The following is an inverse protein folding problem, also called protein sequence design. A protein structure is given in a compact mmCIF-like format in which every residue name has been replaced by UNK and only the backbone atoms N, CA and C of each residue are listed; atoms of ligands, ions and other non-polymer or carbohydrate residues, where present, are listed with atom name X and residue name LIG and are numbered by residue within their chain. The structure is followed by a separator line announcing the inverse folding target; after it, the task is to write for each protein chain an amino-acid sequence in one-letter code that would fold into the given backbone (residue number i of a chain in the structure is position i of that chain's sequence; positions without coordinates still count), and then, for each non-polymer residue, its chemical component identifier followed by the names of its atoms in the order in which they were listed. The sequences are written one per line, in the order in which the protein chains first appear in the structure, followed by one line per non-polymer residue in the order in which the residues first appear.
data_IF_869914891356
#
_entry.id   IF_869914891356
#
_cell.length_a   1.000
_cell.length_b   1.000
_cell.length_c   1.000
_cell.angle_alpha   90.00
_cell.angle_beta   90.00
_cell.angle_gamma   90.00
#
_symmetry.space_group_name_H-M   'P 1'
#
loop_
_entity.id
_entity.type
_entity.pdbx_description
1 polymer ?
#
# COMPACT_ATOMS: atom_id res chain seq x y z
N UNK A 1 -20.75 64.04 -6.31
CA UNK A 1 -19.87 62.25 -5.53
C UNK A 1 -20.78 61.66 -6.16
N UNK A 2 -20.28 60.84 -7.22
CA UNK A 2 -20.98 60.12 -8.24
C UNK A 2 -21.76 58.89 -7.57
N UNK A 3 -22.96 58.75 -7.55
CA UNK A 3 -23.09 57.56 -7.32
C UNK A 3 -23.04 56.39 -8.58
N UNK A 4 -22.64 56.74 -9.68
CA UNK A 4 -22.08 56.42 -10.76
C UNK A 4 -20.78 55.15 -10.37
N UNK A 5 -20.31 55.42 -9.37
CA UNK A 5 -18.85 54.90 -9.32
C UNK A 5 -19.26 53.55 -7.91
N UNK A 6 -20.33 53.46 -7.39
CA UNK A 6 -20.89 52.85 -6.00
C UNK A 6 -21.58 51.85 -6.94
N UNK A 7 -22.12 52.03 -7.74
CA UNK A 7 -22.76 50.62 -8.35
C UNK A 7 -21.89 50.10 -9.34
N UNK A 8 -20.79 50.51 -9.37
CA UNK A 8 -19.73 50.05 -10.43
C UNK A 8 -18.87 48.45 -9.37
N UNK A 9 -18.34 49.05 -8.17
CA UNK A 9 -18.08 48.64 -7.11
C UNK A 9 -19.14 47.46 -6.65
N UNK A 10 -20.43 47.58 -6.56
CA UNK A 10 -20.93 46.95 -6.09
C UNK A 10 -21.32 45.53 -7.28
N UNK A 11 -21.19 45.41 -8.35
CA UNK A 11 -21.27 44.98 -9.79
C UNK A 11 -20.03 44.00 -9.31
N UNK A 12 -18.86 44.66 -9.51
CA UNK A 12 -17.81 43.60 -9.21
C UNK A 12 -17.56 43.37 -7.92
N UNK A 13 -18.37 43.33 -6.77
CA UNK A 13 -17.79 42.32 -5.78
C UNK A 13 -19.53 41.26 -5.92
N UNK A 14 -19.97 41.60 -6.61
CA UNK A 14 -21.19 40.48 -7.05
C UNK A 14 -20.84 39.35 -7.86
N UNK A 15 -20.04 40.29 -9.69
CA UNK A 15 -19.19 38.96 -10.05
C UNK A 15 -18.06 38.32 -9.49
N UNK A 16 -16.68 38.85 -8.77
CA UNK A 16 -16.35 37.96 -8.02
C UNK A 16 -16.84 37.57 -6.27
N UNK A 17 -18.11 37.78 -6.13
CA UNK A 17 -18.84 36.63 -5.31
C UNK A 17 -19.12 35.66 -6.10
N UNK A 18 -19.78 35.52 -7.20
CA UNK A 18 -20.54 34.33 -8.38
C UNK A 18 -18.87 33.80 -8.84
N UNK A 19 -18.30 34.66 -8.91
CA UNK A 19 -16.37 33.49 -9.32
C UNK A 19 -16.13 32.95 -8.29
N UNK A 20 -15.70 32.89 -7.01
CA UNK A 20 -16.04 32.27 -5.73
C UNK A 20 -16.51 31.12 -5.49
N UNK A 21 -18.31 31.36 -5.79
CA UNK A 21 -19.16 30.82 -5.23
C UNK A 21 -19.49 29.45 -6.07
N UNK A 22 -18.77 29.40 -7.37
CA UNK A 22 -18.94 28.60 -8.93
C UNK A 22 -17.58 27.78 -8.73
N UNK A 23 -16.41 28.04 -8.11
CA UNK A 23 -15.48 27.13 -7.90
C UNK A 23 -15.84 26.07 -6.96
N UNK A 24 -16.16 24.38 -6.89
CA UNK A 24 -16.98 23.74 -7.11
C UNK A 24 -16.77 23.55 -5.73
N UNK A 25 -17.71 23.49 -4.69
CA UNK A 25 -18.03 23.19 -3.39
C UNK A 25 -17.37 21.09 -3.67
N UNK A 26 -17.14 20.73 -4.32
CA UNK A 26 -17.17 19.46 -4.55
C UNK A 26 -15.70 18.86 -4.69
N UNK A 27 -15.28 19.07 -3.38
CA UNK A 27 -13.82 18.22 -2.60
C UNK A 27 -14.61 17.25 -1.75
N UNK A 28 -13.88 15.63 -2.58
CA UNK A 28 -14.40 15.06 -1.32
C UNK A 28 -15.65 14.09 -1.59
N UNK A 29 -16.21 13.76 -2.07
CA UNK A 29 -16.96 12.67 -2.50
C UNK A 29 -16.27 10.80 -2.39
N UNK A 30 -15.12 11.07 -3.10
CA UNK A 30 -14.56 9.89 -3.12
C UNK A 30 -14.28 9.28 -1.57
N UNK A 31 -14.48 10.06 -0.43
CA UNK A 31 -13.63 9.42 1.17
C UNK A 31 -15.03 9.50 2.22
N UNK A 32 -15.95 9.82 1.32
CA UNK A 32 -17.54 10.66 2.24
C UNK A 32 -18.44 9.85 2.13
N UNK A 33 -19.16 9.42 2.70
CA UNK A 33 -20.80 8.64 3.21
C UNK A 33 -21.06 9.58 4.26
N UNK A 34 -22.05 10.04 3.92
CA UNK A 34 -23.43 10.36 4.80
C UNK A 34 -23.51 9.47 6.12
N UNK A 35 -23.28 10.01 7.29
CA UNK A 35 -23.78 8.88 8.73
C UNK A 35 -25.10 9.27 9.12
N UNK A 36 -25.90 8.41 9.52
CA UNK A 36 -27.29 8.58 10.29
C UNK A 36 -26.55 7.98 11.39
N UNK A 37 -26.87 8.09 12.66
CA UNK A 37 -26.38 8.07 13.78
C UNK A 37 -26.04 6.73 14.16
N UNK A 38 -24.74 6.16 15.13
CA UNK A 38 -24.64 5.43 15.85
C UNK A 38 -25.31 3.77 15.43
N UNK A 39 -24.47 3.11 14.86
CA UNK A 39 -25.04 1.60 14.41
C UNK A 39 -23.75 0.55 14.72
N UNK A 40 -23.92 -0.46 15.46
CA UNK A 40 -23.21 -1.21 15.95
C UNK A 40 -22.14 -1.64 14.23
N UNK A 41 -20.82 -2.62 15.12
CA UNK A 41 -20.19 -3.25 13.78
C UNK A 41 -20.97 -3.99 13.35
N UNK A 42 -20.80 -3.89 11.49
CA UNK A 42 -21.08 -4.78 10.78
C UNK A 42 -19.75 -6.16 10.18
N UNK A 43 -19.03 -5.54 10.82
CA UNK A 43 -18.51 -6.45 9.88
C UNK A 43 -17.62 -7.85 10.28
N UNK A 44 -18.83 -8.47 11.20
CA UNK A 44 -18.90 -9.86 11.40
C UNK A 44 -19.56 -10.33 10.87
N UNK A 45 -19.01 -10.92 9.73
CA UNK A 45 -18.65 -12.19 9.00
C UNK A 45 -17.99 -12.27 8.24
N UNK A 46 -17.00 -13.94 7.96
CA UNK A 46 -15.60 -14.86 7.91
C UNK A 46 -14.95 -14.96 8.84
N UNK A 47 -15.00 -15.70 9.66
CA UNK A 47 -14.15 -16.79 9.97
C UNK A 47 -14.65 -17.69 10.63
N UNK A 48 -14.74 -18.59 9.97
CA UNK A 48 -15.45 -19.83 10.35
C UNK A 48 -14.68 -20.94 9.63
N UNK A 49 -13.75 -22.07 10.48
CA UNK A 49 -13.25 -23.47 10.55
C UNK A 49 -13.93 -24.10 9.42
N UNK A 50 -13.27 -24.62 8.80
CA UNK A 50 -13.77 -25.59 7.54
C UNK A 50 -12.81 -26.82 7.82
N UNK A 51 -13.40 -27.81 8.28
CA UNK A 51 -13.13 -29.57 8.31
C UNK A 51 -12.90 -30.06 7.18
N UNK A 52 -11.69 -30.39 6.74
CA UNK A 52 -11.50 -30.84 5.59
C UNK A 52 -11.97 -33.33 4.94
N UNK A 53 -13.15 -32.78 4.29
CA UNK A 53 -13.56 -34.12 3.54
C UNK A 53 -12.90 -34.29 2.36
N UNK A 54 -12.52 -35.44 2.04
CA UNK A 54 -11.58 -35.93 1.10
C UNK A 54 -12.88 -36.16 0.09
N UNK A 55 -12.34 -35.58 -1.10
CA UNK A 55 -13.29 -36.29 -2.43
C UNK A 55 -11.75 -35.95 -3.63
N UNK A 56 -11.43 -37.06 -4.04
CA UNK A 56 -10.17 -36.84 -5.29
C UNK A 56 -11.24 -37.04 -5.91
N UNK A 57 -10.85 -36.40 -7.08
CA UNK A 57 -11.31 -35.57 -8.56
C UNK A 57 -9.95 -35.60 -9.29
N UNK A 58 -10.34 -36.74 -10.63
CA UNK A 58 -9.22 -36.43 -12.30
C UNK A 58 -8.82 -35.49 -12.31
N UNK A 59 -7.06 -35.30 -12.64
CA UNK A 59 -6.51 -33.78 -12.93
C UNK A 59 -6.83 -34.07 -14.32
N UNK A 60 -7.11 -33.69 -15.36
CA UNK A 60 -6.01 -33.20 -16.49
C UNK A 60 -5.40 -32.54 -16.22
N UNK A 61 -4.21 -32.92 -17.10
CA UNK A 61 -2.70 -32.32 -17.07
C UNK A 61 -2.96 -31.25 -18.39
N UNK A 62 -3.18 -29.95 -17.59
CA UNK A 62 -2.50 -28.19 -18.48
C UNK A 62 -1.35 -28.44 -18.13
N UNK A 63 -0.12 -28.93 -19.45
CA UNK A 63 1.19 -28.68 -19.13
C UNK A 63 1.57 -27.66 -19.18
N UNK A 64 2.13 -26.68 -17.85
CA UNK A 64 2.45 -25.54 -17.44
C UNK A 64 3.45 -25.72 -18.54
N UNK A 65 4.32 -24.39 -19.55
CA UNK A 65 5.80 -24.69 -20.30
C UNK A 65 6.74 -24.27 -19.22
N UNK A 66 7.45 -25.57 -20.00
CA UNK A 66 9.34 -25.26 -19.17
C UNK A 66 9.46 -23.74 -19.73
N UNK A 67 10.53 -23.36 -18.73
CA UNK A 67 11.08 -21.76 -18.89
C UNK A 67 10.42 -20.86 -18.67
N UNK A 68 10.69 -20.26 -17.52
CA UNK A 68 10.77 -18.81 -17.65
C UNK A 68 9.73 -17.53 -18.65
N UNK A 69 8.98 -18.16 -18.51
CA UNK A 69 8.53 -17.34 -19.38
C UNK A 69 7.57 -15.85 -18.90
N UNK A 70 8.16 -14.95 -19.18
CA UNK A 70 8.21 -13.97 -18.30
C UNK A 70 6.70 -12.84 -19.30
N UNK A 71 6.55 -13.53 -20.58
CA UNK A 71 4.98 -13.01 -21.27
C UNK A 71 3.54 -14.02 -20.33
N UNK A 72 4.02 -14.97 -19.76
CA UNK A 72 3.21 -15.74 -18.68
C UNK A 72 2.58 -14.89 -17.82
N UNK A 73 3.57 -14.28 -16.93
CA UNK A 73 3.26 -13.05 -15.78
C UNK A 73 3.42 -11.84 -16.44
N UNK A 74 3.39 -10.81 -17.50
CA UNK A 74 2.41 -10.00 -17.88
C UNK A 74 0.95 -10.32 -18.29
N UNK A 75 0.52 -11.78 -19.15
CA UNK A 75 -0.81 -11.95 -18.74
C UNK A 75 -1.48 -11.50 -18.26
N UNK A 76 -1.05 -12.77 -16.97
CA UNK A 76 -1.66 -12.69 -15.38
C UNK A 76 -1.59 -11.26 -14.66
N UNK A 77 -0.35 -10.78 -14.98
CA UNK A 77 -1.35 -8.68 -14.29
C UNK A 77 -2.20 -8.24 -15.24
N UNK A 78 -2.43 -8.69 -16.16
CA UNK A 78 -3.78 -8.12 -16.76
C UNK A 78 -4.98 -8.51 -16.84
N UNK A 79 -5.23 -10.48 -16.41
CA UNK A 79 -6.40 -10.72 -16.02
C UNK A 79 -6.16 -11.92 -15.05
N UNK A 80 -6.37 -12.22 -14.11
CA UNK A 80 -6.64 -13.10 -12.77
C UNK A 80 -8.02 -13.53 -12.43
N UNK A 81 -8.92 -13.85 -12.58
CA UNK A 81 -10.42 -13.72 -12.41
C UNK A 81 -11.38 -15.60 -11.81
N UNK A 82 -9.99 -16.53 -12.71
CA UNK A 82 -10.58 -17.72 -12.10
C UNK A 82 -9.89 -18.41 -11.14
N UNK A 83 -10.42 -19.19 -10.35
CA UNK A 83 -9.83 -20.23 -9.79
C UNK A 83 -8.21 -21.20 -10.17
N UNK A 84 -8.88 -21.51 -11.67
CA UNK A 84 -7.79 -22.22 -12.15
C UNK A 84 -6.26 -21.42 -12.89
N UNK A 85 -6.45 -19.84 -13.19
CA UNK A 85 -5.43 -18.85 -12.84
C UNK A 85 -4.71 -19.04 -11.68
N UNK A 86 -5.59 -18.76 -10.52
CA UNK A 86 -4.82 -18.64 -9.41
C UNK A 86 -4.14 -19.94 -9.08
N UNK A 87 -4.39 -21.05 -9.59
CA UNK A 87 -3.61 -22.47 -9.30
C UNK A 87 -2.82 -22.38 -9.93
N UNK A 88 -2.27 -22.00 -11.49
CA UNK A 88 -1.58 -21.69 -12.10
C UNK A 88 -0.07 -20.55 -11.74
N UNK A 89 -0.88 -19.98 -11.05
CA UNK A 89 0.31 -18.85 -10.38
C UNK A 89 1.21 -19.27 -9.14
N UNK A 90 0.07 -20.15 -8.74
CA UNK A 90 0.85 -20.93 -7.24
C UNK A 90 1.61 -21.90 -8.26
N UNK A 91 1.04 -22.85 -8.84
CA UNK A 91 1.77 -23.49 -9.71
C UNK A 91 3.10 -23.29 -10.10
N UNK A 92 3.28 -22.19 -10.60
CA UNK A 92 4.55 -21.25 -11.46
C UNK A 92 5.18 -21.35 -10.46
N UNK A 93 4.99 -20.47 -9.24
CA UNK A 93 5.82 -19.91 -8.07
C UNK A 93 6.50 -21.43 -7.60
N UNK A 94 5.77 -21.88 -7.36
CA UNK A 94 6.27 -23.24 -6.44
C UNK A 94 7.53 -23.78 -7.54
N UNK A 95 7.11 -24.49 -8.65
CA UNK A 95 8.15 -24.81 -9.69
C UNK A 95 9.89 -24.27 -9.52
N UNK A 96 9.36 -22.84 -9.74
CA UNK A 96 10.67 -22.03 -9.87
C UNK A 96 11.08 -21.89 -7.98
N UNK A 97 10.69 -22.43 -7.30
CA UNK A 97 10.72 -21.72 -5.72
C UNK A 97 11.81 -23.24 -5.78
N UNK A 98 12.03 -24.58 -6.57
CA UNK A 98 12.38 -25.33 -6.81
C UNK A 98 13.66 -25.96 -7.39
N UNK A 99 14.42 -24.96 -7.80
CA UNK A 99 15.02 -25.20 -8.99
C UNK A 99 16.50 -24.91 -8.51
N UNK A 100 17.77 -25.27 -9.19
CA UNK A 100 18.89 -25.62 -8.45
C UNK A 100 19.76 -24.47 -8.10
N UNK A 101 20.97 -24.32 -8.04
CA UNK A 101 22.25 -23.39 -7.69
C UNK A 101 22.79 -23.22 -8.40
N UNK A 102 22.85 -22.75 -9.93
CA UNK A 102 23.16 -22.27 -11.03
C UNK A 102 23.01 -20.85 -11.45
N UNK A 103 24.59 -20.38 -11.50
CA UNK A 103 25.12 -19.14 -11.43
C UNK A 103 24.79 -18.11 -12.22
N UNK A 104 24.52 -18.34 -13.05
CA UNK A 104 23.96 -17.37 -14.52
C UNK A 104 22.13 -17.80 -14.07
N UNK A 105 22.11 -18.34 -13.62
CA UNK A 105 20.26 -18.65 -13.00
C UNK A 105 20.17 -17.15 -12.57
N UNK A 106 20.84 -16.36 -11.27
CA UNK A 106 20.17 -15.99 -10.39
C UNK A 106 20.07 -14.67 -10.92
N UNK A 107 20.44 -13.65 -11.80
CA UNK A 107 19.91 -12.58 -12.44
C UNK A 107 18.54 -12.50 -12.71
N UNK A 108 18.07 -13.54 -13.65
CA UNK A 108 16.74 -14.13 -14.27
C UNK A 108 15.91 -14.33 -13.43
N UNK A 109 15.93 -15.14 -12.22
CA UNK A 109 15.50 -15.03 -11.30
C UNK A 109 14.96 -13.96 -10.45
N UNK A 110 16.20 -13.46 -9.72
CA UNK A 110 15.72 -12.25 -9.44
C UNK A 110 14.67 -11.41 -9.94
N UNK A 111 14.91 -11.04 -10.71
CA UNK A 111 14.03 -10.60 -12.20
C UNK A 111 12.89 -11.25 -12.05
N UNK A 112 12.48 -12.64 -11.91
CA UNK A 112 10.85 -13.71 -12.03
C UNK A 112 10.48 -13.74 -10.73
N UNK A 113 11.18 -13.71 -9.45
CA UNK A 113 10.70 -13.33 -7.69
C UNK A 113 10.12 -11.47 -7.94
N UNK A 114 10.91 -10.84 -8.64
CA UNK A 114 10.41 -9.40 -8.03
C UNK A 114 8.73 -9.23 -8.79
N UNK A 115 8.92 -9.51 -10.68
CA UNK A 115 7.70 -9.89 -11.66
C UNK A 115 6.70 -10.45 -10.12
N UNK A 116 7.15 -11.54 -9.70
CA UNK A 116 5.45 -12.17 -8.85
C UNK A 116 5.60 -11.65 -7.84
N UNK A 117 6.47 -10.64 -7.04
CA UNK A 117 5.97 -9.37 -5.98
C UNK A 117 4.83 -8.53 -6.30
N UNK A 118 5.00 -8.20 -7.54
CA UNK A 118 4.47 -7.12 -8.20
C UNK A 118 3.23 -7.80 -8.48
N UNK A 119 2.88 -8.78 -9.22
CA UNK A 119 1.58 -9.43 -9.44
C UNK A 119 1.01 -10.17 -8.16
N UNK A 120 1.41 -10.75 -6.96
CA UNK A 120 1.17 -10.24 -6.05
C UNK A 120 0.53 -9.20 -5.05
N UNK A 121 1.39 -7.77 -5.03
CA UNK A 121 0.80 -6.97 -5.06
C UNK A 121 -0.04 -6.22 -5.25
N UNK A 122 -0.45 -6.35 -6.80
CA UNK A 122 -1.66 -5.91 -7.78
C UNK A 122 -2.74 -6.86 -7.23
N UNK A 123 -2.69 -8.04 -7.09
CA UNK A 123 -3.56 -8.98 -6.27
C UNK A 123 -3.95 -9.00 -4.53
N UNK A 124 -3.15 -7.77 -3.94
CA UNK A 124 -3.59 -7.42 -2.83
C UNK A 124 -2.75 -8.49 -1.76
N UNK A 125 -1.76 -9.20 -2.32
CA UNK A 125 -1.96 -10.90 -1.59
C UNK A 125 -0.24 -10.67 -0.66
N UNK A 126 -0.39 -8.99 -0.57
CA UNK A 126 1.02 -8.26 -0.01
C UNK A 126 1.94 -9.82 1.03
N UNK A 127 1.43 -10.30 1.80
CA UNK A 127 2.65 -11.02 2.45
C UNK A 127 3.20 -11.94 1.31
N UNK A 128 2.59 -12.53 0.57
CA UNK A 128 3.07 -13.44 -0.45
C UNK A 128 3.99 -12.94 -2.01
N UNK A 129 3.67 -11.17 -2.12
CA UNK A 129 4.48 -10.08 -2.37
C UNK A 129 5.65 -9.79 -2.02
N UNK A 130 5.86 -9.63 -0.78
CA UNK A 130 7.01 -9.52 0.28
C UNK A 130 7.49 -10.85 0.78
N UNK A 131 7.13 -11.93 0.97
CA UNK A 131 8.08 -13.07 0.31
C UNK A 131 9.07 -12.85 -1.04
N UNK A 132 8.19 -12.86 -1.98
CA UNK A 132 8.78 -12.83 -3.23
C UNK A 132 9.76 -11.97 -3.82
N UNK A 133 9.56 -10.83 -2.50
CA UNK A 133 10.80 -10.22 -3.26
C UNK A 133 11.96 -10.38 -1.84
N UNK A 134 11.81 -10.75 -0.83
CA UNK A 134 12.60 -11.37 0.48
C UNK A 134 13.56 -12.44 -0.93
N UNK A 135 12.91 -12.94 -1.06
CA UNK A 135 14.20 -13.88 -2.60
C UNK A 135 14.61 -12.99 -3.27
N UNK A 136 14.61 -11.95 -4.19
CA UNK A 136 15.74 -11.10 -4.57
C UNK A 136 16.52 -10.60 -3.48
N UNK A 137 16.30 -10.23 -2.47
CA UNK A 137 17.49 -9.81 -1.61
C UNK A 137 18.56 -10.96 -0.97
N UNK A 138 17.96 -12.05 -0.86
CA UNK A 138 18.93 -13.30 -0.75
C UNK A 138 20.04 -13.15 -1.71
N UNK A 139 19.87 -13.42 -2.70
CA UNK A 139 20.75 -13.46 -4.10
C UNK A 139 21.57 -12.40 -4.27
N UNK A 140 21.32 -11.60 -3.76
CA UNK A 140 22.27 -10.41 -3.38
C UNK A 140 23.36 -10.82 -2.51
N UNK A 141 22.71 -11.39 -1.45
CA UNK A 141 23.94 -11.66 -0.23
C UNK A 141 25.00 -12.47 -0.40
N UNK A 142 24.87 -13.17 -1.69
CA UNK A 142 25.81 -14.56 -2.07
C UNK A 142 26.35 -14.57 -3.31
N UNK A 143 26.18 -13.70 -4.22
CA UNK A 143 26.95 -12.71 -5.11
C UNK A 143 28.04 -11.37 -4.50
N UNK A 144 29.04 -12.11 -4.41
CA UNK A 144 30.38 -11.17 -4.03
C UNK A 144 30.75 -10.49 -5.31
N UNK A 145 29.79 -8.94 -5.49
CA UNK A 145 29.99 -8.17 -6.87
C UNK A 145 30.96 -7.17 -6.08
N UNK A 146 31.88 -6.52 -6.19
CA UNK A 146 32.74 -5.53 -5.95
C UNK A 146 31.90 -4.38 -6.13
N UNK A 147 31.55 -3.53 -4.56
CA UNK A 147 30.78 -2.45 -4.50
C UNK A 147 32.15 -1.25 -5.00
N UNK A 148 30.88 -0.37 -5.57
CA UNK A 148 32.45 0.76 -6.27
C UNK A 148 32.36 1.48 -4.75
N UNK A 149 33.72 1.51 -4.68
CA UNK A 149 33.78 2.64 -3.45
C UNK A 149 33.57 3.78 -3.12
N UNK A 150 32.94 4.52 -2.30
CA UNK A 150 32.50 6.13 -1.77
C UNK A 150 33.01 5.50 -0.57
N UNK A 151 34.18 6.55 -0.10
CA UNK A 151 34.53 6.03 1.12
C UNK A 151 33.40 6.75 1.91
N UNK A 152 32.75 6.45 3.63
CA UNK A 152 32.42 6.91 5.00
C UNK A 152 33.18 8.07 5.48
N UNK A 153 32.37 9.35 4.95
CA UNK A 153 32.94 10.06 6.16
C UNK A 153 32.02 9.76 7.44
N UNK A 154 33.24 9.84 8.79
CA UNK A 154 32.38 9.50 10.09
C UNK A 154 31.66 10.71 10.49
N UNK A 155 30.46 10.62 10.84
CA UNK A 155 30.01 10.64 12.11
C UNK A 155 29.11 10.04 12.77
N UNK A 156 28.79 9.39 14.07
CA UNK A 156 28.63 8.90 14.67
C UNK A 156 27.37 9.20 15.37
N UNK A 157 25.77 8.63 14.92
CA UNK A 157 25.00 8.21 15.60
C UNK A 157 24.65 7.14 15.64
N UNK A 158 24.35 6.50 17.35
CA UNK A 158 24.21 5.37 17.37
C UNK A 158 22.70 4.58 15.92
N UNK A 159 23.18 4.25 15.27
CA UNK A 159 22.23 3.56 13.96
C UNK A 159 21.67 2.15 14.54
N UNK A 160 20.37 2.20 14.58
CA UNK A 160 19.69 1.13 15.47
C UNK A 160 19.52 -0.19 13.95
N UNK A 161 20.88 0.14 13.40
CA UNK A 161 20.98 -1.20 12.43
C UNK A 161 20.51 -2.69 12.64
N UNK A 162 19.33 -2.73 11.83
CA UNK A 162 19.41 -4.31 11.71
C UNK A 162 20.83 -5.29 11.08
N UNK A 163 21.25 -5.44 12.54
CA UNK A 163 22.70 -6.70 12.35
C UNK A 163 21.81 -7.15 11.59
N UNK A 164 22.60 -7.54 10.06
CA UNK A 164 22.14 -8.30 9.42
C UNK A 164 22.34 -9.85 9.87
N UNK A 165 21.91 -10.21 11.34
CA UNK A 165 22.49 -11.49 12.20
C UNK A 165 21.45 -11.36 12.96
N UNK A 166 19.78 -10.72 13.17
CA UNK A 166 19.01 -11.37 13.53
C UNK A 166 18.45 -12.85 12.43
N UNK A 167 18.65 -13.63 12.74
CA UNK A 167 18.31 -14.94 11.92
C UNK A 167 17.34 -15.41 11.24
N UNK A 168 16.66 -14.71 10.59
CA UNK A 168 15.28 -14.26 9.68
C UNK A 168 15.58 -15.72 8.79
N UNK A 169 15.30 -17.00 9.39
CA UNK A 169 15.77 -18.27 8.98
C UNK A 169 14.97 -18.11 7.33
N UNK A 170 15.45 -18.20 6.34
CA UNK A 170 14.65 -18.75 5.12
C UNK A 170 13.99 -19.60 4.48
N UNK A 171 13.76 -20.63 6.44
CA UNK A 171 12.79 -21.61 6.14
C UNK A 171 11.30 -20.88 6.47
N UNK A 172 11.42 -19.80 7.02
CA UNK A 172 10.17 -19.28 8.27
C UNK A 172 9.47 -18.95 7.07
N UNK A 173 10.07 -17.80 5.90
CA UNK A 173 9.51 -17.26 4.86
C UNK A 173 9.43 -17.86 3.15
N UNK A 174 9.65 -19.33 3.22
CA UNK A 174 9.70 -19.96 2.54
C UNK A 174 8.03 -20.18 2.04
N UNK A 175 7.96 -20.11 0.88
CA UNK A 175 6.24 -19.96 0.15
C UNK A 175 5.78 -21.56 0.07
N UNK A 176 5.30 -21.85 0.63
CA UNK A 176 4.69 -23.19 0.97
C UNK A 176 2.87 -22.97 1.41
N UNK A 177 2.58 -24.64 1.52
CA UNK A 177 1.52 -24.69 1.38
C UNK A 177 -0.13 -23.95 2.00
N UNK A 178 0.42 -23.50 2.90
CA UNK A 178 -0.88 -22.53 3.68
C UNK A 178 -1.00 -21.02 2.51
N UNK A 179 0.08 -20.56 2.48
CA UNK A 179 0.33 -19.74 0.89
C UNK A 179 -0.95 -20.07 -0.13
N UNK A 180 -1.14 -21.33 -0.78
CA UNK A 180 -1.77 -21.76 -1.51
C UNK A 180 -3.02 -22.14 -1.13
N UNK A 181 -3.78 -22.60 0.25
CA UNK A 181 -5.00 -22.21 0.75
C UNK A 181 -5.57 -20.84 0.71
N UNK A 182 -4.59 -19.99 0.88
CA UNK A 182 -5.51 -18.67 1.45
C UNK A 182 -5.37 -18.13 0.51
N UNK A 183 -4.88 -18.25 -0.84
CA UNK A 183 -4.47 -17.41 -1.95
C UNK A 183 -5.47 -18.26 -3.42
N UNK A 184 -5.42 -19.63 -3.19
CA UNK A 184 -6.66 -20.69 -4.44
C UNK A 184 -8.01 -20.60 -3.56
N UNK A 185 -7.95 -20.44 -2.49
CA UNK A 185 -9.64 -20.61 -1.63
C UNK A 185 -9.94 -19.89 -1.60
N UNK A 186 -9.38 -18.48 -1.55
CA UNK A 186 -10.41 -17.06 -1.55
C UNK A 186 -11.47 -16.71 -2.39
N UNK A 187 -12.44 -16.93 -1.82
CA UNK A 187 -13.64 -16.83 -2.96
C UNK A 187 -13.74 -15.23 -3.58
N UNK A 188 -13.48 -14.43 -2.94
CA UNK A 188 -13.02 -13.04 -3.67
C UNK A 188 -12.44 -13.09 -5.14
N UNK A 189 -13.35 -11.92 -6.46
CA UNK A 189 -12.85 -11.63 -7.15
C UNK A 189 -11.29 -11.08 -6.74
N UNK A 190 -10.25 -11.43 -7.44
CA UNK A 190 -8.88 -10.46 -6.89
C UNK A 190 -8.98 -9.35 -8.41
N UNK A 191 -9.76 -8.42 -8.10
CA UNK A 191 -10.04 -7.80 -9.50
C UNK A 191 -8.95 -7.19 -9.66
N UNK A 192 -8.06 -7.36 -10.10
CA UNK A 192 -7.27 -6.24 -11.31
C UNK A 192 -8.05 -5.24 -11.93
N UNK A 193 -8.91 -5.39 -12.15
CA UNK A 193 -9.36 -4.43 -13.20
C UNK A 193 -11.11 -3.65 -12.94
N UNK A 194 -11.58 -4.12 -11.62
CA UNK A 194 -12.53 -3.53 -10.99
C UNK A 194 -13.18 -2.14 -10.71
N UNK A 195 -14.24 -2.11 -11.97
CA UNK A 195 -14.60 -0.14 -12.17
C UNK A 195 -15.62 0.38 -10.73
N UNK A 196 -15.48 -0.82 -9.72
CA UNK A 196 -15.92 -0.54 -8.82
C UNK A 196 -14.91 -0.64 -7.38
N UNK A 197 -14.23 0.38 -7.17
CA UNK A 197 -13.24 0.44 -5.80
C UNK A 197 -14.06 0.24 -4.40
N UNK A 198 -14.01 -0.84 -3.80
CA UNK A 198 -14.43 -1.62 -2.53
C UNK A 198 -14.24 -0.17 -1.55
N UNK A 199 -15.08 0.36 -1.06
CA UNK A 199 -15.05 1.31 -0.40
C UNK A 199 -14.67 0.84 0.84
N UNK A 200 -13.42 1.75 1.52
CA UNK A 200 -13.04 1.98 2.68
C UNK A 200 -14.33 1.36 3.66
N UNK A 201 -14.19 0.75 4.65
CA UNK A 201 -15.03 0.43 5.87
C UNK A 201 -14.09 0.95 7.36
N UNK A 202 -15.49 1.58 8.05
CA UNK A 202 -14.34 2.24 9.24
C UNK A 202 -13.86 1.02 10.04
N UNK A 203 -12.37 1.08 10.82
CA UNK A 203 -11.69 0.04 11.39
C UNK A 203 -11.35 1.20 12.91
N UNK A 204 -10.99 0.32 14.05
CA UNK A 204 -11.04 0.92 15.12
C UNK A 204 -9.31 0.81 15.39
N UNK A 205 -8.96 1.02 16.11
CA UNK A 205 -7.54 0.74 16.56
C UNK A 205 -6.65 -0.32 16.99
N UNK A 206 -7.84 -0.71 17.80
CA UNK A 206 -8.13 -1.93 18.93
C UNK A 206 -8.10 -3.06 17.52
N UNK A 207 -9.46 -2.80 16.54
CA UNK A 207 -8.87 -4.07 15.67
C UNK A 207 -7.65 -4.00 14.94
N UNK A 208 -7.34 -2.93 14.11
CA UNK A 208 -6.03 -3.35 13.61
C UNK A 208 -4.68 -3.66 14.85
N UNK A 209 -4.71 -3.38 16.28
CA UNK A 209 -3.71 -4.34 16.89
C UNK A 209 -3.84 -5.49 17.36
N UNK A 210 -5.05 -5.88 17.31
CA UNK A 210 -5.75 -6.72 17.11
C UNK A 210 -5.44 -8.17 16.20
N UNK A 211 -5.25 -7.70 15.40
CA UNK A 211 -5.03 -8.31 14.07
C UNK A 211 -4.00 -9.04 14.23
N UNK A 212 -3.15 -8.37 14.84
CA UNK A 212 -1.39 -9.01 15.20
C UNK A 212 -1.68 -10.15 16.41
N UNK A 213 -2.61 -9.69 17.29
CA UNK A 213 -2.78 -10.82 18.39
C UNK A 213 -3.06 -11.74 18.57
N UNK A 214 -2.63 -12.38 17.19
CA UNK A 214 -3.17 -13.97 16.79
C UNK A 214 -2.75 -15.12 17.80
N UNK A 215 -1.78 -14.72 18.75
CA UNK A 215 -1.44 -15.93 19.42
C UNK A 215 -0.13 -16.74 19.05
N UNK A 216 0.52 -16.11 17.98
CA UNK A 216 1.67 -16.99 17.39
C UNK A 216 2.89 -16.00 17.62
N UNK A 217 3.83 -16.64 17.64
CA UNK A 217 5.42 -16.20 17.77
C UNK A 217 5.30 -15.81 16.68
N UNK A 218 5.93 -14.60 16.65
CA UNK A 218 6.60 -13.89 15.07
C UNK A 218 7.81 -13.70 14.80
N UNK A 219 8.09 -14.06 13.43
CA UNK A 219 9.62 -14.14 12.67
C UNK A 219 9.93 -12.94 11.90
N UNK A 220 8.56 -12.38 11.52
CA UNK A 220 9.35 -11.16 10.62
C UNK A 220 8.14 -10.08 10.30
N UNK A 221 8.56 -9.29 9.85
CA UNK A 221 7.85 -7.99 10.22
C UNK A 221 7.98 -7.12 8.49
N UNK A 222 6.53 -6.70 8.51
CA UNK A 222 7.35 -5.58 6.97
C UNK A 222 5.83 -4.65 6.84
N UNK A 223 6.42 -3.61 6.40
CA UNK A 223 5.29 -2.49 6.11
C UNK A 223 5.58 -2.26 4.66
N UNK A 224 4.05 -1.60 4.15
CA UNK A 224 3.71 -1.25 2.64
C UNK A 224 3.36 -0.14 2.69
N UNK A 225 4.15 1.24 2.03
CA UNK A 225 3.40 2.60 1.88
C UNK A 225 2.68 2.85 0.24
N UNK A 226 1.71 2.61 0.12
CA UNK A 226 0.38 2.80 -1.00
C UNK A 226 -0.35 4.25 -0.81
N UNK A 227 -0.26 4.23 -2.36
CA UNK A 227 -0.68 6.01 -3.18
C UNK A 227 -1.50 5.23 -4.03
N UNK A 228 -2.78 5.86 -4.32
CA UNK A 228 -4.03 6.16 -4.81
C UNK A 228 -4.02 7.86 -5.36
N UNK A 229 -3.26 7.92 -7.16
CA UNK A 229 -3.25 8.97 -7.12
C UNK A 229 -4.48 9.70 -7.82
N UNK A 230 -5.62 10.48 -7.63
CA UNK A 230 -6.30 10.87 -8.62
C UNK A 230 -6.34 10.77 -9.57
N UNK A 231 -5.44 11.15 -10.44
CA UNK A 231 -4.94 10.55 -12.00
C UNK A 231 -4.08 10.06 -11.80
N UNK A 232 -4.32 8.91 -12.23
CA UNK A 232 -2.54 7.74 -12.27
C UNK A 232 -1.80 8.07 -12.90
N UNK A 233 -0.30 8.30 -12.83
CA UNK A 233 0.67 8.90 -13.46
C UNK A 233 0.76 10.63 -13.43
N UNK A 234 0.34 10.85 -12.78
CA UNK A 234 0.04 12.64 -12.82
C UNK A 234 0.00 13.60 -11.54
N UNK A 235 0.70 14.46 -11.56
CA UNK A 235 0.82 15.09 -10.27
C UNK A 235 -0.43 15.97 -9.98
N UNK A 236 -1.46 15.65 -10.22
CA UNK A 236 -2.97 16.51 -9.75
C UNK A 236 -3.29 16.27 -8.39
N UNK A 237 -3.87 17.59 -7.57
CA UNK A 237 -3.96 17.25 -6.40
C UNK A 237 -5.37 16.17 -6.30
N UNK A 238 -6.47 17.08 -7.11
CA UNK A 238 -7.60 16.62 -7.76
C UNK A 238 -7.91 15.98 -8.77
N UNK A 239 -9.36 15.81 -9.12
CA UNK A 239 -9.97 15.93 -10.25
C UNK A 239 -11.51 15.51 -9.54
N UNK A 240 -11.87 16.32 -10.01
CA UNK A 240 -13.70 16.74 -9.68
C UNK A 240 -14.00 16.52 -8.12
N UNK A 241 -14.19 15.22 -7.49
CA UNK A 241 -14.61 15.26 -6.13
C UNK A 241 -13.22 14.27 -5.80
N UNK A 242 -12.39 13.72 -6.74
CA UNK A 242 -11.51 12.34 -6.13
C UNK A 242 -9.86 13.73 -6.05
N UNK A 243 -9.59 13.35 -4.45
CA UNK A 243 -8.18 13.65 -4.03
C UNK A 243 -6.94 12.85 -3.81
N UNK A 244 -7.72 11.04 -4.20
CA UNK A 244 -6.82 10.42 -3.92
C UNK A 244 -6.61 9.91 -2.50
N UNK A 245 -5.80 9.03 -2.28
CA UNK A 245 -5.87 8.21 -1.03
C UNK A 245 -4.11 7.91 -0.78
N UNK A 246 -3.75 7.87 0.66
CA UNK A 246 -3.09 7.40 1.23
C UNK A 246 -2.83 6.17 2.33
N UNK A 247 -2.23 5.12 2.20
CA UNK A 247 -2.59 4.31 3.18
C UNK A 247 -1.42 3.57 3.38
N UNK A 248 -1.16 2.49 4.80
CA UNK A 248 -0.27 1.78 4.82
C UNK A 248 -0.65 0.29 5.17
N UNK A 249 0.42 -0.72 4.60
CA UNK A 249 -0.34 -2.50 4.94
C UNK A 249 0.84 -2.38 6.00
N UNK A 250 0.61 -2.90 6.91
CA UNK A 250 1.31 -3.63 8.34
C UNK A 250 1.14 -5.36 7.81
N UNK A 251 2.43 -6.22 8.26
CA UNK A 251 2.71 -7.30 7.97
C UNK A 251 3.00 -8.21 9.36
N UNK A 252 2.40 -9.19 9.92
CA UNK A 252 3.58 -10.01 10.55
C UNK A 252 3.44 -11.41 10.00
N UNK A 253 4.97 -12.05 10.17
CA UNK A 253 4.70 -13.09 9.71
C UNK A 253 5.38 -14.23 11.03
N UNK A 254 4.62 -15.71 11.12
CA UNK A 254 4.89 -16.57 12.64
C UNK A 254 5.37 -17.69 12.13
N UNK A 255 6.27 -17.83 12.86
CA UNK A 255 6.49 -19.14 13.02
C UNK A 255 6.74 -20.34 12.59
N UNK A 256 4.81 -20.33 12.65
CA UNK A 256 4.14 -21.13 11.66
C UNK A 256 3.87 -21.33 10.12
N UNK A 257 4.59 -20.35 9.91
CA UNK A 257 4.10 -20.18 8.03
C UNK A 257 2.84 -19.35 7.48
N UNK A 258 2.52 -18.97 8.56
CA UNK A 258 1.17 -17.94 8.17
C UNK A 258 1.61 -16.93 8.63
N UNK A 259 0.93 -15.97 8.51
CA UNK A 259 0.78 -14.26 8.04
C UNK A 259 -0.30 -13.84 8.48
N UNK A 260 -0.44 -12.45 9.25
CA UNK A 260 -1.72 -11.78 9.44
C UNK A 260 -1.39 -10.09 8.69
N UNK A 261 -2.25 -9.81 8.25
CA UNK A 261 -2.00 -8.59 7.55
C UNK A 261 -3.38 -7.71 7.41
N UNK A 262 -3.20 -6.15 7.60
CA UNK A 262 -4.57 -5.23 7.26
C UNK A 262 -3.81 -3.84 7.12
N UNK A 263 -4.44 -3.45 5.89
CA UNK A 263 -3.86 -2.23 5.41
C UNK A 263 -4.73 -1.11 5.50
N UNK A 264 -4.96 -0.08 5.98
CA UNK A 264 -5.70 0.90 6.95
C UNK A 264 -4.41 2.25 6.57
N UNK A 265 -6.01 3.30 6.69
CA UNK A 265 -5.01 4.59 6.54
C UNK A 265 -6.21 5.77 7.40
N UNK A 266 -5.92 7.11 7.24
CA UNK A 266 -6.19 7.88 8.36
C UNK A 266 -7.47 8.91 7.09
N UNK A 267 -8.35 9.06 7.46
CA UNK A 267 -9.58 9.67 7.04
C UNK A 267 -10.20 10.85 8.27
N UNK A 268 -10.81 11.71 7.01
CA UNK A 268 -12.16 12.70 7.87
C UNK A 268 -13.27 12.27 8.37
N UNK A 269 -13.44 12.58 9.40
CA UNK A 269 -14.69 11.95 10.18
C UNK A 269 -15.44 12.68 9.38
N UNK A 270 -16.46 13.14 8.42
CA UNK A 270 -17.10 13.93 8.28
C UNK A 270 -18.32 14.42 9.35
N UNK A 271 -18.04 15.49 9.59
CA UNK A 271 -19.55 16.29 10.67
C UNK A 271 -20.41 16.75 9.73
N UNK A 272 -20.46 17.58 8.52
CA UNK A 272 -20.69 18.31 7.79
C UNK A 272 -20.16 18.23 6.53
N UNK A 273 -21.04 18.75 5.62
CA UNK A 273 -20.62 18.26 4.01
C UNK A 273 -19.45 19.26 3.58
N UNK A 274 -18.56 20.19 4.41
CA UNK A 274 -17.45 21.00 4.06
C UNK A 274 -16.29 20.20 4.44
N UNK A 275 -17.05 19.52 5.71
CA UNK A 275 -15.59 18.77 6.33
C UNK A 275 -14.23 18.46 5.38
N UNK A 276 -13.27 18.62 5.91
CA UNK A 276 -11.59 18.22 5.20
C UNK A 276 -11.98 19.17 3.53
N UNK A 277 -12.67 19.69 3.66
CA UNK A 277 -12.45 21.03 2.43
C UNK A 277 -11.58 22.26 2.72
N UNK A 278 -10.76 22.47 1.37
CA UNK A 278 -10.12 24.17 1.67
C UNK A 278 -11.04 25.12 2.22
N UNK A 279 -12.53 25.29 2.46
CA UNK A 279 -13.16 26.13 3.44
C UNK A 279 -13.49 25.61 4.68
N UNK A 280 -13.36 24.70 4.60
CA UNK A 280 -13.33 24.15 6.67
C UNK A 280 -12.54 22.43 6.77
N UNK A 281 -11.06 23.14 6.67
CA UNK A 281 -10.07 21.99 6.27
C UNK A 281 -10.04 20.75 7.64
N UNK A 282 -10.26 21.21 8.83
CA UNK A 282 -10.43 20.27 10.19
C UNK A 282 -11.77 19.90 10.17
N UNK A 283 -11.65 18.15 10.79
CA UNK A 283 -13.00 17.59 11.34
C UNK A 283 -12.03 16.55 12.08
N UNK A 284 -13.07 15.79 13.14
CA UNK A 284 -12.53 14.48 13.54
C UNK A 284 -11.86 13.75 12.78
N UNK A 285 -10.59 13.03 13.02
CA UNK A 285 -10.25 11.84 12.29
C UNK A 285 -10.57 10.36 12.66
N UNK A 286 -10.32 9.67 12.15
CA UNK A 286 -11.16 8.29 11.93
C UNK A 286 -10.00 7.04 11.04
N UNK A 287 -10.02 5.99 11.33
CA UNK A 287 -9.62 4.65 10.56
C UNK A 287 -10.31 3.90 9.88
N UNK A 288 -9.83 3.85 8.45
CA UNK A 288 -9.89 2.83 7.35
C UNK A 288 -9.74 1.66 6.85
N UNK A 289 -10.77 0.45 6.94
CA UNK A 289 -9.90 -0.65 6.26
C UNK A 289 -9.89 -0.40 5.05
N UNK A 290 -8.46 -0.57 4.35
CA UNK A 290 -8.18 -0.26 3.12
C UNK A 290 -7.68 -1.55 2.64
N UNK A 291 -8.32 -2.99 2.81
CA UNK A 291 -7.44 -4.29 2.30
C UNK A 291 -8.00 -4.36 0.82
N UNK A 292 -9.21 -3.75 1.05
CA UNK A 292 -9.75 -3.51 -0.70
C UNK A 292 -9.76 -2.63 -1.87
N UNK A 293 -9.16 -1.48 -1.32
CA UNK A 293 -8.84 -0.56 -2.07
C UNK A 293 -8.00 -0.53 -2.88
N UNK A 294 -7.85 0.26 -3.81
CA UNK A 294 -7.14 0.48 -5.10
C UNK A 294 -6.03 0.99 -5.09
N UNK A 295 -4.75 1.19 -5.55
CA UNK A 295 -3.91 1.90 -5.67
C UNK A 295 -2.98 2.20 -7.22
N UNK A 296 -2.15 2.69 -7.22
CA UNK A 296 -1.02 3.20 -8.46
C UNK A 296 -0.31 3.04 -7.99
N UNK A 297 1.05 3.54 -6.80
CA UNK A 297 1.96 3.09 -6.33
C UNK A 297 2.47 2.40 -4.83
N UNK A 298 3.14 1.74 -4.97
CA UNK A 298 3.23 1.09 -3.92
C UNK A 298 4.87 1.16 -3.52
N UNK A 299 5.13 1.26 -1.93
CA UNK A 299 6.50 0.64 -1.73
C UNK A 299 6.61 0.26 -0.54
N UNK A 300 7.46 -0.64 -0.18
CA UNK A 300 7.83 -1.39 0.89
C UNK A 300 9.10 -2.35 1.69
N UNK A 301 9.05 -2.73 2.63
CA UNK A 301 10.38 -3.18 3.05
C UNK A 301 9.99 -4.52 4.15
N UNK A 302 10.88 -4.82 4.44
CA UNK A 302 11.02 -5.77 6.04
C UNK A 302 11.50 -4.68 6.83
N UNK A 303 10.62 -4.64 8.26
CA UNK A 303 11.09 -4.03 9.09
C UNK A 303 11.38 -4.46 10.69
N UNK A 304 12.22 -3.84 11.29
CA UNK A 304 12.29 -4.88 12.97
C UNK A 304 10.68 -4.72 13.37
N UNK A 305 10.81 -5.51 14.71
CA UNK A 305 9.64 -5.54 15.97
C UNK A 305 9.92 -3.94 16.13
N UNK A 306 10.92 -3.55 16.95
CA UNK A 306 10.63 -2.24 17.75
C UNK A 306 10.25 -1.33 16.47
N UNK A 307 10.26 -1.31 14.80
CA UNK A 307 10.06 -0.40 14.48
C UNK A 307 8.09 -0.87 14.02
N UNK A 308 7.87 -2.00 13.97
CA UNK A 308 6.35 -2.20 14.02
C UNK A 308 6.05 -1.65 14.83
N UNK A 309 6.39 -1.82 16.33
CA UNK A 309 5.76 -1.48 17.26
C UNK A 309 5.50 0.54 17.68
N UNK A 310 6.42 0.76 17.28
CA UNK A 310 6.54 2.25 16.71
C UNK A 310 5.46 2.77 16.49
N UNK A 311 5.13 1.94 14.23
CA UNK A 311 3.99 2.33 14.06
C UNK A 311 2.64 1.87 14.36
N UNK A 312 2.44 0.61 15.18
CA UNK A 312 1.45 0.95 15.76
C UNK A 312 1.10 1.91 17.19
N UNK A 313 2.13 2.33 17.88
CA UNK A 313 2.27 3.58 19.23
C UNK A 313 1.49 4.35 17.88
N UNK A 314 2.13 5.07 16.60
CA UNK A 314 1.60 5.71 15.59
C UNK A 314 0.17 5.95 15.58
N UNK A 315 -0.66 4.82 15.18
CA UNK A 315 -1.90 4.06 14.82
C UNK A 315 -2.45 4.79 15.97
N UNK A 316 -2.32 4.23 17.37
CA UNK A 316 -2.62 4.54 18.43
C UNK A 316 -3.26 6.44 18.84
N UNK A 317 -1.68 6.94 18.28
CA UNK A 317 -2.05 8.36 18.51
C UNK A 317 -2.80 9.08 17.42
N UNK A 318 -2.84 8.70 16.74
CA UNK A 318 -3.81 9.32 15.83
C UNK A 318 -5.35 8.73 16.05
N UNK A 319 -5.92 8.23 16.67
CA UNK A 319 -7.38 7.65 17.12
C UNK A 319 -8.03 8.62 17.64
N UNK A 320 -8.67 9.08 16.67
CA UNK A 320 -9.40 10.73 17.14
C UNK A 320 -8.52 11.80 17.40
N UNK A 321 -7.33 11.84 16.13
CA UNK A 321 -6.73 12.86 16.52
C UNK A 321 -7.63 13.81 15.21
N UNK A 322 -7.36 14.95 15.02
CA UNK A 322 -7.85 16.04 14.14
C UNK A 322 -7.53 15.31 12.88
N UNK A 323 -8.09 15.39 11.78
CA UNK A 323 -7.69 15.49 10.37
C UNK A 323 -7.95 16.89 9.89
N UNK A 324 -6.41 17.27 9.44
CA UNK A 324 -6.57 18.47 8.77
C UNK A 324 -5.82 18.12 7.24
N UNK A 325 -6.89 18.77 6.11
CA UNK A 325 -6.53 18.59 5.05
C UNK A 325 -5.23 19.23 4.62
N UNK A 326 -4.64 20.30 4.98
CA UNK A 326 -3.37 20.62 5.04
C UNK A 326 -2.06 20.49 5.54
N UNK A 327 -2.19 19.97 6.81
CA UNK A 327 -1.38 19.76 7.60
C UNK A 327 -1.34 18.21 8.52
N UNK A 328 -2.45 17.66 8.93
CA UNK A 328 -2.58 16.20 9.06
C UNK A 328 -3.26 15.34 8.49
N UNK A 329 -3.28 14.61 7.39
CA UNK A 329 -4.50 14.17 6.30
C UNK A 329 -3.81 12.41 5.93
N UNK A 330 -4.15 11.67 5.46
CA UNK A 330 -3.74 10.34 4.80
C UNK A 330 -2.47 10.48 4.47
N UNK A 331 -1.99 11.45 3.49
CA UNK A 331 -0.24 11.18 3.14
C UNK A 331 0.62 11.88 4.22
N UNK A 332 -0.10 12.67 5.06
CA UNK A 332 0.93 12.79 6.13
C UNK A 332 1.20 11.89 7.42
N UNK A 333 -0.24 10.97 7.68
CA UNK A 333 -0.13 9.80 8.56
C UNK A 333 1.30 8.74 7.86
N UNK A 334 0.23 8.45 6.42
CA UNK A 334 1.14 7.43 5.52
C UNK A 334 2.94 7.78 5.97
N UNK A 335 2.97 8.88 4.93
CA UNK A 335 4.48 9.72 5.46
C UNK A 335 5.15 9.03 7.00
N UNK A 336 4.82 9.49 8.20
CA UNK A 336 5.32 9.42 9.57
C UNK A 336 5.31 7.79 9.44
N UNK A 337 4.35 7.22 9.00
CA UNK A 337 4.63 5.57 9.31
C UNK A 337 5.52 4.90 8.61
N UNK A 338 5.51 5.43 7.40
CA UNK A 338 7.04 5.20 6.46
C UNK A 338 8.20 5.53 6.74
N UNK A 339 8.51 6.97 7.80
CA UNK A 339 9.92 7.48 8.12
C UNK A 339 10.16 6.34 9.33
N UNK A 340 9.18 5.78 10.14
CA UNK A 340 9.43 4.62 10.47
C UNK A 340 10.11 3.49 10.55
N UNK A 341 9.60 3.38 9.14
CA UNK A 341 10.17 1.96 8.41
C UNK A 341 11.43 2.33 7.67
N UNK A 342 12.19 3.55 8.05
CA UNK A 342 13.63 3.92 7.44
C UNK A 342 12.79 4.12 5.81
N UNK A 343 11.46 4.26 5.50
CA UNK A 343 11.75 4.84 3.76
C UNK A 343 11.25 6.27 4.14
N UNK A 344 11.65 7.18 3.34
CA UNK A 344 11.02 8.61 3.09
C UNK A 344 10.95 8.64 1.28
N UNK A 345 9.93 9.81 1.08
CA UNK A 345 9.57 10.20 -0.16
C UNK A 345 9.70 12.15 -0.14
N UNK A 346 10.46 12.39 -1.08
CA UNK A 346 10.69 13.52 -1.77
C UNK A 346 9.54 14.22 -2.10
N UNK A 347 9.78 15.83 -2.28
CA UNK A 347 8.31 16.17 -2.98
C UNK A 347 7.09 16.17 -2.85
N UNK A 348 6.39 16.04 -1.84
CA UNK A 348 5.50 15.24 -1.80
C UNK A 348 3.85 16.76 -1.21
N UNK A 349 4.66 17.86 -1.07
CA UNK A 349 4.06 18.99 -1.03
C UNK A 349 3.24 19.56 -2.55
N UNK A 350 2.28 19.97 -2.34
CA UNK A 350 1.40 20.63 -3.17
C UNK A 350 0.32 21.68 -2.51
N UNK A 351 0.13 22.92 -3.89
CA UNK A 351 -0.84 23.54 -3.32
C UNK A 351 -2.51 23.67 -4.34
N UNK A 352 -3.53 23.79 -3.43
CA UNK A 352 -4.76 24.08 -4.30
C UNK A 352 -4.88 25.35 -3.30
N UNK A 353 -6.42 25.83 -4.33
CA UNK A 353 -7.03 26.70 -3.58
C UNK A 353 -7.46 27.17 -2.09
N UNK A 354 -6.99 27.47 -1.69
CA UNK A 354 -6.80 28.37 0.35
C UNK A 354 -6.47 27.30 1.08
N UNK A 355 -5.23 26.22 0.24
CA UNK A 355 -4.60 25.35 1.06
C UNK A 355 -3.21 24.66 0.34
N UNK A 356 -2.39 24.18 1.24
CA UNK A 356 -1.35 23.52 0.69
C UNK A 356 -0.94 22.08 1.45
N UNK A 357 -0.32 21.26 1.55
CA UNK A 357 0.26 20.05 1.72
C UNK A 357 0.48 19.07 1.16
N UNK A 358 1.17 17.81 2.19
CA UNK A 358 1.46 16.35 1.42
C UNK A 358 0.10 16.39 0.64
N UNK A 359 0.04 15.13 -0.13
CA UNK A 359 -1.26 14.82 -1.06
C UNK A 359 -0.92 13.55 -1.91
N UNK A 360 -1.98 12.53 -2.08
CA UNK A 360 -1.37 11.15 -2.63
C UNK A 360 -0.68 11.85 -4.70
N UNK A 361 -1.69 12.78 -5.23
CA UNK A 361 -1.33 13.14 -6.44
C UNK A 361 0.41 13.34 -6.48
N UNK A 362 0.55 14.39 -5.71
CA UNK A 362 2.22 14.73 -5.76
C UNK A 362 3.22 13.65 -5.25
N UNK A 363 2.46 13.47 -4.17
CA UNK A 363 3.30 11.90 -3.67
C UNK A 363 3.50 10.73 -4.48
N UNK A 364 2.81 10.53 -5.46
CA UNK A 364 2.94 9.20 -6.28
C UNK A 364 3.45 9.55 -7.45
N UNK A 365 4.00 10.95 -8.18
CA UNK A 365 4.66 11.43 -8.89
C UNK A 365 5.99 11.66 -8.40
N UNK A 366 6.17 11.89 -7.67
CA UNK A 366 8.08 11.76 -6.62
C UNK A 366 7.72 10.48 -6.55
N UNK A 367 7.23 9.20 -6.36
CA UNK A 367 7.67 7.92 -5.97
C UNK A 367 7.99 7.72 -7.61
N UNK A 368 7.08 8.02 -8.69
CA UNK A 368 7.21 7.34 -10.44
C UNK A 368 8.68 8.41 -10.71
N UNK A 369 9.11 9.43 -10.25
CA UNK A 369 10.72 10.57 -10.41
C UNK A 369 11.63 9.88 -9.77
N UNK A 370 11.21 8.93 -8.64
CA UNK A 370 12.77 8.28 -7.70
C UNK A 370 12.69 8.86 -6.77
N UNK A 371 12.19 9.85 -6.32
CA UNK A 371 11.83 10.67 -5.22
C UNK A 371 12.02 9.68 -3.73
N UNK A 372 12.37 8.29 -4.12
CA UNK A 372 12.57 7.95 -2.79
C UNK A 372 13.53 7.17 -2.17
N UNK A 373 13.42 7.01 -1.00
CA UNK A 373 15.17 6.75 -0.35
C UNK A 373 15.14 5.80 1.07
N UNK A 374 15.88 5.50 0.96
CA UNK A 374 16.16 4.17 2.04
C UNK A 374 16.75 4.64 2.88
N UNK A 375 16.64 4.76 4.47
CA UNK A 375 18.15 5.27 5.98
C UNK A 375 18.90 3.70 5.30
N UNK A 376 18.64 2.82 4.91
CA UNK A 376 19.68 1.39 5.26
C UNK A 376 20.35 1.25 4.38
N UNK A 377 20.36 2.09 3.12
CA UNK A 377 20.83 1.66 1.60
C UNK A 377 19.44 1.34 0.49
N UNK A 378 20.09 1.58 -0.56
CA UNK A 378 19.18 1.49 -1.44
C UNK A 378 18.43 -0.41 -1.95
N UNK A 379 18.80 -1.05 -1.80
CA UNK A 379 18.52 -2.49 -2.21
C UNK A 379 17.97 -3.52 -1.05
N UNK A 380 17.06 -3.17 -0.27
CA UNK A 380 16.25 -3.26 0.78
C UNK A 380 14.79 -2.32 0.25
N UNK A 381 14.06 -1.87 -0.48
CA UNK A 381 13.14 -1.47 -0.98
C UNK A 381 12.63 -2.41 -2.16
N UNK A 382 11.19 -2.66 -2.07
CA UNK A 382 10.12 -3.20 -3.04
C UNK A 382 9.55 -1.36 -3.08
N UNK A 383 9.67 -1.98 -5.15
CA UNK A 383 8.57 -0.41 -5.24
C UNK A 383 8.12 -1.03 -6.25
N UNK A 384 6.51 -0.88 -6.70
CA UNK A 384 5.72 -1.08 -7.69
C UNK A 384 4.82 -0.15 -8.21
N UNK A 385 4.67 0.45 -9.37
CA UNK A 385 3.89 1.51 -10.00
C UNK A 385 3.72 1.00 -11.15
N UNK A 386 2.74 1.32 -12.16
CA UNK A 386 2.22 0.74 -13.08
C UNK A 386 2.96 1.30 -14.30
N UNK A 387 3.53 1.00 -15.18
CA UNK A 387 4.16 1.20 -15.97
C UNK A 387 4.11 1.92 -16.83
N UNK A 388 3.09 1.98 -17.63
CA UNK A 388 2.09 3.09 -18.56
C UNK A 388 2.21 3.96 -17.98
N UNK A 389 2.02 4.46 -17.02
CA UNK A 389 2.00 5.63 -16.08
C UNK A 389 3.34 6.64 -16.14
N UNK A 390 4.85 6.09 -16.85
CA UNK A 390 5.83 6.24 -17.09
C UNK A 390 6.04 6.70 -18.30
N UNK A 391 5.24 7.11 -19.12
CA UNK A 391 5.00 7.20 -20.71
C UNK A 391 4.68 8.57 -20.61
#
# INVERSE_FOLDING_TARGET
MNSHRITQCLKAFTIIGYLLYSIPVHAQLSAAVHYKPMRADTSADVITDYDVKKTSVIINKTSVPAEGNINFLENMETHLSSRQERKALMGYLKEFSTGSNEVNYNRSRVKIYYKLANVFARLRMYPLAMKCFFKTMQYKKDSKEPALQIRPVVDSVSADTLSADSGLSTRYLAINAKDDSLFVNDPKPLALNDKAEEKSKAVTYQRIVNTFNDGKKAVAYALLFHVKQPVPGKPRIFKIVNTGHTFITLIKYNTDSTSVSISFGFYPQKDNLFSATPLDPSCSGTFKNDNGHNWDEVMGKFISKKRFDKILLLTKSYDGLEYHLSKNNCTDFAIKAASYAGIGVADTKGSWPLGHGNNPGITGQSIISGGVYNTEGKDSLFIDFDAALGK
#
